data_IF_000142903556
#
_entry.id   IF_000142903556
#
_cell.length_a   1.000
_cell.length_b   1.000
_cell.length_c   1.000
_cell.angle_alpha   90.00
_cell.angle_beta   90.00
_cell.angle_gamma   90.00
#
_symmetry.space_group_name_H-M   'P 1'
#
loop_
_entity.id
_entity.type
_entity.pdbx_description
1 polymer ?
#
# COMPACT_ATOMS: atom_id res chain seq x y z
N UNK A 1 -16.97 -33.17 7.91
CA UNK A 1 -16.93 -32.79 9.45
C UNK A 1 -15.60 -31.89 8.93
N UNK A 2 -15.62 -30.55 10.19
CA UNK A 2 -15.06 -29.57 10.20
C UNK A 2 -14.58 -28.20 8.65
N UNK A 3 -15.57 -27.44 8.58
CA UNK A 3 -15.26 -26.27 7.16
C UNK A 3 -14.45 -25.40 7.87
N UNK A 4 -12.82 -25.54 6.56
CA UNK A 4 -11.91 -24.65 6.84
C UNK A 4 -12.98 -23.43 6.83
N UNK A 5 -12.94 -22.47 7.80
CA UNK A 5 -13.09 -21.19 7.73
C UNK A 5 -12.00 -20.50 7.70
N UNK A 6 -11.03 -20.48 6.81
CA UNK A 6 -9.85 -19.92 6.56
C UNK A 6 -9.84 -18.25 6.66
N UNK A 7 -9.83 -18.33 7.67
CA UNK A 7 -9.87 -16.65 7.45
C UNK A 7 -8.41 -16.32 7.40
N UNK A 8 -8.98 -15.92 5.57
CA UNK A 8 -8.29 -15.17 4.58
C UNK A 8 -8.31 -13.59 5.21
N UNK A 9 -7.27 -13.39 5.96
CA UNK A 9 -6.87 -11.81 5.70
C UNK A 9 -6.53 -11.86 4.01
N UNK A 10 -7.38 -10.85 3.57
CA UNK A 10 -7.25 -10.46 2.37
C UNK A 10 -6.23 -9.37 2.41
N UNK A 11 -5.03 -9.58 1.71
CA UNK A 11 -3.94 -8.44 1.39
C UNK A 11 -4.69 -7.37 0.73
N UNK A 12 -5.93 -7.12 0.50
CA UNK A 12 -6.77 -6.05 0.10
C UNK A 12 -7.57 -5.56 1.21
N UNK A 13 -7.51 -6.16 2.06
CA UNK A 13 -8.46 -5.74 3.17
C UNK A 13 -7.06 -4.67 4.30
N UNK A 14 -5.93 -5.13 4.13
CA UNK A 14 -4.74 -4.66 5.20
C UNK A 14 -4.09 -3.60 3.53
N UNK A 15 -4.61 -3.36 2.81
CA UNK A 15 -3.66 -2.31 1.80
C UNK A 15 -4.91 -1.04 1.48
N UNK A 16 -6.46 -2.01 1.79
CA UNK A 16 -7.53 -0.44 1.89
C UNK A 16 -7.13 0.14 3.12
N UNK A 17 -6.70 -0.79 4.13
CA UNK A 17 -6.73 0.02 5.49
C UNK A 17 -5.31 0.98 5.71
N UNK A 18 -4.17 0.30 4.98
CA UNK A 18 -3.42 1.46 5.17
C UNK A 18 -3.24 2.41 4.34
N UNK A 19 -3.89 2.38 2.93
CA UNK A 19 -4.22 3.76 2.12
C UNK A 19 -5.18 4.33 2.36
N UNK A 20 -6.02 4.40 2.80
CA UNK A 20 -6.94 4.76 4.15
C UNK A 20 -6.12 5.96 5.31
N UNK A 21 -4.97 4.67 5.62
CA UNK A 21 -4.58 5.82 6.75
C UNK A 21 -3.27 7.06 6.55
N UNK A 22 -2.77 6.46 4.69
CA UNK A 22 -2.41 7.68 3.89
C UNK A 22 -3.39 8.61 3.88
N UNK A 23 -4.67 8.66 3.78
CA UNK A 23 -5.34 9.76 3.21
C UNK A 23 -5.00 9.24 1.48
N UNK A 24 -5.09 8.13 1.14
CA UNK A 24 -4.90 7.93 -0.71
C UNK A 24 -5.95 7.23 -1.38
N UNK A 25 -6.16 7.53 -2.03
CA UNK A 25 -7.46 6.36 -2.63
C UNK A 25 -6.92 4.60 -2.90
N UNK A 26 -7.56 3.63 -2.68
CA UNK A 26 -7.04 2.61 -2.38
C UNK A 26 -6.15 1.74 -3.49
N UNK A 27 -6.96 1.80 -5.12
CA UNK A 27 -6.64 1.97 -6.00
C UNK A 27 -5.67 2.19 -6.28
N UNK A 28 -4.89 3.76 -6.18
CA UNK A 28 -3.95 4.75 -6.58
C UNK A 28 -2.61 3.66 -5.78
N UNK A 29 -3.37 3.42 -4.48
CA UNK A 29 -2.07 2.34 -3.85
C UNK A 29 -2.19 1.12 -4.47
N UNK A 30 -2.54 0.32 -4.53
CA UNK A 30 -2.62 -0.83 -5.49
C UNK A 30 -1.69 -0.71 -6.20
N UNK A 31 -2.10 0.23 -7.27
CA UNK A 31 -1.51 0.49 -8.51
C UNK A 31 0.22 0.60 -8.26
N UNK A 32 0.79 1.36 -7.16
CA UNK A 32 1.66 2.02 -7.02
C UNK A 32 2.49 0.66 -6.30
N UNK A 33 1.95 -0.62 -5.93
CA UNK A 33 2.23 -1.52 -5.17
C UNK A 33 2.87 -2.39 -6.13
N UNK A 34 2.00 -2.59 -7.03
CA UNK A 34 1.98 -3.18 -8.46
C UNK A 34 3.18 -2.90 -9.59
N UNK A 35 3.43 -1.58 -9.64
CA UNK A 35 4.48 -1.48 -10.27
C UNK A 35 5.74 -1.74 -9.69
N UNK A 36 5.70 -2.42 -8.49
CA UNK A 36 6.97 -2.33 -7.63
C UNK A 36 7.36 -3.53 -7.48
N UNK A 37 6.21 -4.38 -6.60
CA UNK A 37 6.46 -5.97 -5.90
C UNK A 37 4.77 -6.26 -6.63
N UNK A 38 5.28 -7.53 -7.92
CA UNK A 38 4.77 -8.44 -8.01
C UNK A 38 3.31 -8.88 -7.90
N UNK A 39 3.71 -9.40 -6.46
CA UNK A 39 3.78 -10.44 -5.46
C UNK A 39 2.36 -9.51 -3.90
N UNK A 40 2.30 -8.33 -4.48
CA UNK A 40 2.01 -6.90 -3.43
C UNK A 40 0.97 -7.89 -2.40
N UNK A 41 -0.15 -8.73 -2.92
CA UNK A 41 -1.01 -9.11 -2.39
C UNK A 41 -0.65 -10.45 -1.28
N UNK A 42 0.12 -10.94 -1.37
CA UNK A 42 0.64 -11.43 -0.49
C UNK A 42 1.80 -11.03 0.51
N UNK A 43 2.32 -10.25 -0.01
CA UNK A 43 3.14 -9.19 0.90
C UNK A 43 2.49 -8.94 2.13
N UNK A 44 1.19 -7.96 1.57
CA UNK A 44 0.21 -7.63 2.72
C UNK A 44 -0.50 -8.34 3.48
N UNK A 45 -0.44 -9.74 2.90
CA UNK A 45 -1.31 -10.95 3.78
C UNK A 45 -0.25 -11.24 4.87
N UNK A 46 0.96 -11.50 4.49
CA UNK A 46 2.48 -11.83 5.12
C UNK A 46 2.45 -11.19 5.99
N UNK A 47 2.52 -9.78 6.00
CA UNK A 47 2.82 -9.14 7.09
C UNK A 47 2.00 -8.86 7.99
N UNK A 48 0.81 -9.42 7.83
CA UNK A 48 -0.29 -8.83 8.77
C UNK A 48 -0.31 -10.03 9.20
N UNK A 49 -0.38 -11.42 8.81
CA UNK A 49 0.09 -12.58 9.71
C UNK A 49 0.98 -12.94 10.31
N UNK A 50 2.04 -12.07 10.13
CA UNK A 50 2.87 -12.44 11.00
C UNK A 50 2.84 -11.40 12.58
N UNK A 51 1.93 -10.71 12.40
CA UNK A 51 1.38 -9.90 13.87
C UNK A 51 1.64 -8.20 13.30
N UNK A 52 2.31 -8.18 12.51
CA UNK A 52 2.74 -6.22 12.30
C UNK A 52 1.11 -5.55 12.16
N UNK A 53 1.33 -4.73 13.34
CA UNK A 53 0.11 -3.77 12.81
C UNK A 53 -0.07 -3.08 11.58
N UNK A 54 -1.02 -2.47 11.85
CA UNK A 54 -1.21 -1.31 10.04
C UNK A 54 -0.16 -0.57 10.28
N UNK A 55 0.28 -0.20 11.27
CA UNK A 55 1.29 0.62 10.73
C UNK A 55 2.76 0.52 10.64
N UNK A 56 3.15 -0.50 11.32
CA UNK A 56 4.41 -1.30 10.71
C UNK A 56 4.24 -1.60 9.00
N UNK A 57 2.77 -2.06 8.54
CA UNK A 57 2.84 -2.30 6.80
C UNK A 57 2.75 -0.96 6.36
N UNK A 58 2.16 0.33 6.80
CA UNK A 58 2.37 1.71 6.59
C UNK A 58 3.73 1.85 6.30
N UNK A 59 4.09 1.61 7.21
CA UNK A 59 5.93 2.32 7.60
C UNK A 59 6.46 1.43 6.43
N UNK A 60 6.62 -0.13 6.34
CA UNK A 60 7.12 -0.75 5.49
C UNK A 60 6.70 -0.57 3.96
N UNK A 61 5.44 0.29 3.75
CA UNK A 61 4.79 0.29 2.08
C UNK A 61 5.27 1.44 1.61
N UNK A 62 5.41 2.28 2.63
CA UNK A 62 5.31 4.14 2.24
C UNK A 62 6.34 4.11 1.10
N UNK A 63 7.86 3.61 1.34
CA UNK A 63 8.88 3.31 0.21
C UNK A 63 8.71 2.84 -0.94
N UNK A 64 8.03 1.89 -0.83
CA UNK A 64 7.51 1.15 -2.19
C UNK A 64 6.24 1.85 -3.11
N UNK A 65 5.44 2.61 -2.09
CA UNK A 65 4.30 3.31 -2.70
C UNK A 65 4.95 4.71 -2.98
N UNK A 66 5.79 5.41 -3.07
CA UNK A 66 6.89 6.51 -3.47
C UNK A 66 7.58 5.99 -4.90
N UNK A 67 8.01 4.71 -4.47
CA UNK A 67 8.80 4.53 -6.07
C UNK A 67 7.70 3.84 -6.85
N UNK A 68 6.71 3.55 -6.66
CA UNK A 68 5.15 3.85 -7.64
C UNK A 68 4.96 4.49 -7.81
N UNK A 69 4.59 5.71 -6.92
CA UNK A 69 4.29 7.07 -7.79
C UNK A 69 4.93 7.79 -8.61
N UNK A 70 6.90 7.27 -8.42
CA UNK A 70 7.95 7.74 -9.84
C UNK A 70 6.95 6.99 -10.81
N UNK A 71 7.34 5.96 -10.66
CA UNK A 71 7.26 4.87 -12.15
C UNK A 71 5.88 5.47 -12.60
N UNK A 72 4.17 5.63 -11.99
CA UNK A 72 3.43 5.94 -12.86
C UNK A 72 3.70 7.43 -13.01
N UNK A 73 4.18 8.55 -12.88
CA UNK A 73 4.76 9.63 -12.85
C UNK A 73 5.56 9.84 -14.44
N UNK A 74 6.26 8.74 -14.47
CA UNK A 74 7.39 8.91 -15.72
C UNK A 74 6.39 8.54 -16.76
N UNK A 75 5.40 7.35 -16.59
CA UNK A 75 4.55 6.92 -17.70
C UNK A 75 3.87 7.37 -18.41
N UNK A 76 2.96 8.14 -17.62
CA UNK A 76 1.48 8.95 -17.28
C UNK A 76 2.13 10.51 -17.47
N UNK A 77 2.57 10.69 -17.21
CA UNK A 77 2.89 12.30 -16.89
C UNK A 77 2.54 12.90 -15.57
N UNK A 78 3.07 13.92 -14.87
CA UNK A 78 2.21 14.63 -13.78
C UNK A 78 0.83 14.65 -13.52
N UNK A 79 -0.05 13.58 -12.78
CA UNK A 79 -1.56 13.77 -12.64
C UNK A 79 -1.63 14.06 -10.81
N UNK A 80 -2.62 15.31 -11.03
CA UNK A 80 -3.16 15.84 -9.67
C UNK A 80 -3.34 14.58 -8.48
N UNK A 81 -3.49 13.43 -8.65
CA UNK A 81 -3.64 12.51 -7.75
C UNK A 81 -2.49 12.01 -7.52
N UNK A 82 -1.18 11.75 -7.90
CA UNK A 82 0.05 11.14 -7.92
C UNK A 82 0.82 12.25 -7.05
N UNK A 83 0.40 13.46 -7.39
CA UNK A 83 1.07 14.43 -6.56
C UNK A 83 0.54 14.67 -5.73
N UNK A 84 -0.46 14.68 -5.19
CA UNK A 84 -1.34 14.55 -3.94
C UNK A 84 -0.62 13.54 -2.96
N UNK A 85 -0.81 12.64 -3.56
CA UNK A 85 -0.68 10.85 -2.65
C UNK A 85 1.15 11.06 -2.82
N UNK A 86 1.81 11.73 -3.58
CA UNK A 86 3.08 11.62 -3.21
C UNK A 86 3.43 12.54 -1.68
N UNK A 87 2.76 14.00 -1.98
CA UNK A 87 3.30 14.78 -0.53
C UNK A 87 2.28 14.09 0.87
N UNK A 88 1.27 13.49 0.72
CA UNK A 88 0.84 12.90 1.92
C UNK A 88 1.98 11.50 2.27
N UNK A 89 2.68 10.77 1.36
CA UNK A 89 3.18 9.39 1.79
C UNK A 89 5.08 10.19 2.37
N UNK A 90 5.13 11.62 1.48
CA UNK A 90 6.83 12.01 1.72
C UNK A 90 6.37 13.30 3.20
N UNK A 91 5.07 13.60 3.68
CA UNK A 91 4.78 14.05 5.10
C UNK A 91 5.20 13.06 5.90
N UNK A 92 4.52 11.93 5.86
CA UNK A 92 4.97 10.48 6.64
C UNK A 92 6.64 10.36 6.72
N UNK A 93 6.68 9.83 5.94
CA UNK A 93 8.46 9.54 5.57
C UNK A 93 9.49 10.59 6.66
N UNK A 94 9.23 12.09 6.59
CA UNK A 94 9.51 12.66 6.83
C UNK A 94 9.57 13.26 8.54
N UNK A 95 8.76 12.96 8.87
CA UNK A 95 8.34 12.85 10.44
C UNK A 95 7.84 14.18 10.57
N UNK A 96 6.39 14.49 10.56
CA UNK A 96 5.73 15.13 11.39
C UNK A 96 5.87 14.74 12.87
#
# INVERSE_FOLDING_TARGET
MFGLIKNKFDGRSVGKQVALSFDIKPNLFFTCLEQVVPVYLDLLSNLHKTGSSIEEVKEYTAPLVLQGLDTLEQRFGPQAQITDARVKVQAYLVGV
#
